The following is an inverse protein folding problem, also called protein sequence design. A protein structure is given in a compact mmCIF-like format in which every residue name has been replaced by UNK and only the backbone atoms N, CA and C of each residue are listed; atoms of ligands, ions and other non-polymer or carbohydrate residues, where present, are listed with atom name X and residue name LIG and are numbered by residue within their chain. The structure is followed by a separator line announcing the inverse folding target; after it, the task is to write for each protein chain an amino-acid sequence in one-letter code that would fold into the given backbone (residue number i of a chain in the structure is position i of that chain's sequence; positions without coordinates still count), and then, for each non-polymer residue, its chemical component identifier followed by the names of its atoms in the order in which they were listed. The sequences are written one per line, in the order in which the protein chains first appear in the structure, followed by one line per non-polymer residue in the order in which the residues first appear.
data_IF_794734699245
#
_entry.id   IF_794734699245
#
_cell.length_a   1.000
_cell.length_b   1.000
_cell.length_c   1.000
_cell.angle_alpha   90.00
_cell.angle_beta   90.00
_cell.angle_gamma   90.00
#
_symmetry.space_group_name_H-M   'P 1'
#
loop_
_entity.id
_entity.type
_entity.pdbx_description
1 polymer ?
#
# COMPACT_ATOMS: atom_id res chain seq x y z
N UNK A 1 0.38 56.41 -24.88
CA UNK A 1 1.53 55.78 -24.04
C UNK A 1 1.35 54.58 -23.84
N UNK A 2 1.82 53.29 -24.78
CA UNK A 2 0.96 51.82 -24.39
C UNK A 2 2.32 51.26 -23.79
N UNK A 3 2.54 50.71 -22.56
CA UNK A 3 3.57 49.70 -22.16
C UNK A 3 3.63 48.43 -22.76
N UNK A 4 4.43 48.41 -24.12
CA UNK A 4 5.28 47.44 -23.89
C UNK A 4 5.39 46.51 -22.93
N UNK A 5 5.10 45.14 -22.45
CA UNK A 5 5.81 44.36 -21.61
C UNK A 5 6.64 43.32 -22.28
N UNK A 6 7.92 43.50 -22.88
CA UNK A 6 9.23 42.65 -23.67
C UNK A 6 8.99 41.29 -22.61
N UNK A 7 8.71 40.14 -23.63
CA UNK A 7 8.80 38.51 -23.26
C UNK A 7 9.85 38.76 -22.83
N UNK A 8 10.46 38.14 -21.60
CA UNK A 8 12.05 38.19 -21.37
C UNK A 8 12.16 36.31 -21.75
N UNK A 9 12.73 36.18 -22.77
CA UNK A 9 13.33 34.80 -23.07
C UNK A 9 13.88 33.93 -21.88
N UNK A 10 13.01 33.04 -21.45
CA UNK A 10 13.13 31.76 -20.32
C UNK A 10 14.21 30.42 -21.74
N UNK A 11 15.63 31.11 -22.18
CA UNK A 11 16.06 30.19 -22.54
C UNK A 11 16.42 28.94 -21.73
N UNK A 12 16.58 27.67 -22.33
CA UNK A 12 16.55 26.94 -21.25
C UNK A 12 17.26 26.12 -20.22
N UNK A 13 16.59 25.66 -19.67
CA UNK A 13 17.45 25.25 -18.46
C UNK A 13 17.72 23.48 -18.72
N UNK A 14 18.74 23.28 -19.33
CA UNK A 14 19.57 21.93 -19.73
C UNK A 14 19.44 21.29 -18.91
N UNK A 15 18.89 20.43 -18.46
CA UNK A 15 19.32 19.58 -17.20
C UNK A 15 20.34 18.87 -17.52
N UNK A 16 21.44 18.91 -16.50
CA UNK A 16 22.57 17.90 -16.35
C UNK A 16 22.40 16.94 -16.41
N UNK A 17 23.27 15.67 -17.37
CA UNK A 17 23.52 14.57 -16.88
C UNK A 17 23.61 13.74 -16.13
N UNK A 18 22.56 13.41 -14.90
CA UNK A 18 22.74 12.82 -13.80
C UNK A 18 23.48 11.23 -14.13
N UNK A 19 24.71 11.35 -13.53
CA UNK A 19 25.56 10.26 -13.50
C UNK A 19 25.86 10.09 -12.13
N UNK A 20 25.31 8.99 -11.48
CA UNK A 20 25.30 8.47 -10.38
C UNK A 20 25.48 7.49 -10.34
N UNK A 21 26.61 6.72 -9.75
CA UNK A 21 26.71 5.02 -9.37
C UNK A 21 26.16 4.64 -8.25
N UNK A 22 25.39 4.13 -8.26
CA UNK A 22 23.89 3.59 -6.94
C UNK A 22 23.93 2.05 -7.46
N UNK A 23 25.08 1.43 -6.72
CA UNK A 23 24.40 -0.21 -6.94
C UNK A 23 23.46 -0.59 -6.42
N UNK A 24 22.88 -1.08 -7.41
CA UNK A 24 21.64 -2.22 -7.09
C UNK A 24 22.11 -3.42 -6.29
N UNK A 25 21.52 -4.19 -5.06
CA UNK A 25 21.96 -5.22 -4.87
C UNK A 25 22.22 -6.48 -5.95
N UNK A 26 22.78 -6.39 -6.49
CA UNK A 26 23.44 -7.39 -8.13
C UNK A 26 23.19 -8.97 -7.23
N UNK A 27 21.94 -9.63 -7.07
CA UNK A 27 22.15 -10.68 -6.42
C UNK A 27 20.84 -11.64 -6.81
N UNK A 28 21.03 -11.98 -8.08
CA UNK A 28 20.17 -13.30 -9.14
C UNK A 28 18.63 -12.63 -9.29
N UNK A 29 18.27 -11.70 -9.52
CA UNK A 29 17.14 -11.87 -10.63
C UNK A 29 17.43 -10.84 -11.79
N UNK A 30 17.62 -12.23 -12.99
CA UNK A 30 17.85 -11.68 -14.21
C UNK A 30 16.71 -10.69 -15.15
N UNK A 31 17.16 -9.72 -14.56
CA UNK A 31 15.92 -8.45 -15.23
C UNK A 31 16.24 -7.78 -16.35
N UNK A 32 16.51 -8.09 -18.05
CA UNK A 32 16.93 -7.64 -18.87
C UNK A 32 16.82 -5.75 -18.53
N UNK A 33 17.55 -4.93 -18.90
CA UNK A 33 17.36 -3.52 -18.98
C UNK A 33 17.42 -2.92 -20.34
N UNK A 34 16.66 -2.17 -20.48
CA UNK A 34 16.71 -1.51 -21.54
C UNK A 34 17.11 -0.23 -22.02
N UNK A 35 18.77 0.26 -22.71
CA UNK A 35 18.97 1.05 -23.45
C UNK A 35 18.86 1.47 -24.18
N UNK A 36 18.73 2.38 -25.10
CA UNK A 36 18.38 3.70 -24.33
C UNK A 36 17.09 3.87 -24.07
N UNK A 37 16.67 5.02 -23.35
CA UNK A 37 15.26 5.33 -22.70
C UNK A 37 14.40 5.70 -23.98
N UNK A 38 14.76 6.03 -25.22
CA UNK A 38 14.11 6.09 -26.29
C UNK A 38 13.09 4.68 -26.82
N UNK A 39 13.75 3.51 -26.39
CA UNK A 39 12.86 2.53 -26.83
C UNK A 39 11.95 2.85 -25.92
N UNK A 40 11.46 2.93 -24.93
CA UNK A 40 10.20 3.24 -24.09
C UNK A 40 9.47 4.35 -24.48
N UNK A 41 9.81 5.52 -25.24
CA UNK A 41 9.35 6.12 -25.84
C UNK A 41 8.84 5.94 -27.20
N UNK A 42 9.19 4.83 -27.83
CA UNK A 42 8.73 4.52 -29.15
C UNK A 42 7.46 3.87 -29.34
N UNK A 43 6.35 4.11 -30.08
CA UNK A 43 4.96 3.33 -29.74
C UNK A 43 5.38 1.85 -30.46
N UNK A 44 6.16 1.77 -30.78
CA UNK A 44 5.92 0.23 -31.50
C UNK A 44 7.22 -0.78 -31.00
N UNK A 45 7.66 -0.58 -30.08
CA UNK A 45 9.20 -0.98 -29.97
C UNK A 45 9.14 -2.87 -29.50
N UNK A 46 8.23 -3.26 -29.65
CA UNK A 46 8.59 -4.79 -29.46
C UNK A 46 8.88 -5.21 -28.12
N UNK A 47 9.05 -3.95 -26.49
CA UNK A 47 10.09 -4.60 -25.82
C UNK A 47 9.01 -5.09 -24.84
N UNK A 48 9.75 -6.10 -23.89
CA UNK A 48 8.86 -6.73 -22.84
C UNK A 48 8.60 -5.33 -21.83
N UNK A 49 7.09 -5.61 -21.69
CA UNK A 49 6.45 -4.29 -20.84
C UNK A 49 7.63 -4.53 -19.18
N UNK A 50 7.76 -5.89 -18.70
CA UNK A 50 8.22 -5.53 -17.53
C UNK A 50 9.40 -4.49 -17.69
N UNK A 51 10.41 -4.94 -18.93
CA UNK A 51 11.77 -4.37 -19.12
C UNK A 51 11.62 -3.03 -19.32
N UNK A 52 10.65 -2.26 -19.42
CA UNK A 52 10.18 -1.05 -20.18
C UNK A 52 9.96 -0.73 -18.55
N UNK A 53 9.36 -0.60 -17.51
CA UNK A 53 9.13 -0.57 -15.95
C UNK A 53 10.11 -0.16 -15.42
N UNK A 54 10.79 -1.50 -15.15
CA UNK A 54 12.22 -1.65 -14.70
C UNK A 54 13.00 -0.50 -14.89
N UNK A 55 13.09 -0.24 -16.45
CA UNK A 55 14.07 0.64 -16.94
C UNK A 55 13.93 2.02 -16.43
N UNK A 56 12.13 2.41 -16.63
CA UNK A 56 11.94 3.45 -16.20
C UNK A 56 11.98 3.81 -14.61
N UNK A 57 11.97 2.86 -13.76
CA UNK A 57 11.74 2.97 -11.77
C UNK A 57 13.38 2.89 -11.70
N UNK A 58 14.40 2.32 -12.65
CA UNK A 58 16.24 2.54 -12.21
C UNK A 58 16.63 3.93 -12.87
N UNK A 59 15.70 4.20 -14.15
CA UNK A 59 16.29 5.84 -14.28
C UNK A 59 15.96 6.70 -13.69
N UNK A 60 14.73 6.84 -13.11
CA UNK A 60 13.69 8.13 -12.46
C UNK A 60 14.92 8.03 -10.86
N UNK A 61 15.17 6.49 -10.49
CA UNK A 61 15.83 6.50 -8.80
C UNK A 61 17.26 7.05 -9.36
N UNK A 62 17.64 7.49 -10.68
CA UNK A 62 19.34 7.53 -11.02
C UNK A 62 20.16 6.39 -10.79
N UNK A 63 19.70 4.72 -10.48
CA UNK A 63 20.35 3.98 -10.07
C UNK A 63 20.21 3.31 -11.86
N UNK A 64 21.60 3.28 -12.33
CA UNK A 64 22.17 2.42 -13.86
C UNK A 64 22.71 0.87 -13.79
N UNK A 65 21.99 0.25 -14.46
CA UNK A 65 22.45 -1.31 -14.04
C UNK A 65 24.05 -1.12 -14.51
N UNK A 66 25.26 -2.11 -14.35
CA UNK A 66 26.34 -2.02 -14.23
C UNK A 66 26.35 -2.83 -15.91
N UNK A 67 25.94 -3.58 -16.07
CA UNK A 67 25.59 -4.68 -17.11
C UNK A 67 24.36 -4.24 -17.99
N UNK A 68 24.68 -3.59 -19.30
CA UNK A 68 23.36 -3.70 -20.50
C UNK A 68 23.38 -4.18 -21.80
N UNK A 69 22.81 -5.07 -22.17
CA UNK A 69 22.99 -5.50 -24.00
C UNK A 69 22.71 -3.99 -24.17
N UNK A 70 23.46 -3.57 -24.75
CA UNK A 70 23.15 -2.86 -26.42
C UNK A 70 22.00 -3.29 -27.15
N UNK A 71 20.84 -2.50 -27.34
CA UNK A 71 19.94 -2.86 -28.71
C UNK A 71 20.38 -1.94 -29.54
N UNK A 72 20.73 -2.44 -30.68
CA UNK A 72 21.03 -1.53 -31.81
C UNK A 72 20.29 -0.99 -32.48
N UNK A 73 20.11 0.47 -32.60
CA UNK A 73 18.97 1.50 -33.38
C UNK A 73 18.40 0.99 -34.75
N UNK A 74 19.39 -0.11 -35.11
CA UNK A 74 18.96 -0.60 -36.44
C UNK A 74 17.91 -1.13 -36.42
N UNK A 75 17.08 -1.69 -35.63
CA UNK A 75 16.03 -2.18 -35.18
C UNK A 75 14.43 -0.95 -35.73
N UNK A 76 14.85 0.43 -35.75
CA UNK A 76 14.05 1.10 -35.90
C UNK A 76 13.96 2.01 -37.06
N UNK A 77 12.67 2.08 -37.65
CA UNK A 77 12.49 3.06 -38.75
C UNK A 77 13.31 4.32 -38.64
N UNK A 78 14.15 4.95 -39.60
CA UNK A 78 15.14 5.82 -40.06
C UNK A 78 13.84 7.25 -39.08
N UNK A 79 12.75 7.31 -39.44
CA UNK A 79 12.02 8.47 -39.18
C UNK A 79 11.27 8.50 -37.53
N UNK A 80 11.10 7.12 -37.18
CA UNK A 80 10.70 6.77 -35.82
C UNK A 80 11.97 7.80 -34.94
N UNK A 81 13.56 6.88 -35.39
CA UNK A 81 14.31 7.11 -34.67
C UNK A 81 14.80 9.04 -34.64
N UNK A 82 14.32 9.39 -35.72
CA UNK A 82 14.36 11.18 -35.65
C UNK A 82 13.64 11.39 -34.87
N UNK A 83 12.44 11.22 -34.50
CA UNK A 83 11.35 12.22 -33.46
C UNK A 83 11.12 11.75 -32.13
N UNK A 84 11.75 10.54 -32.43
CA UNK A 84 12.81 10.13 -31.16
C UNK A 84 13.40 10.46 -30.16
N UNK A 85 15.19 10.83 -31.32
CA UNK A 85 15.54 11.47 -30.39
C UNK A 85 15.20 13.42 -30.39
N UNK A 86 14.30 13.67 -30.87
CA UNK A 86 13.69 14.87 -30.77
C UNK A 86 13.12 15.01 -29.67
N UNK A 87 12.39 14.22 -29.32
CA UNK A 87 11.85 13.85 -27.89
C UNK A 87 12.51 13.64 -26.98
N UNK A 88 13.53 13.04 -26.85
CA UNK A 88 14.35 12.82 -26.14
C UNK A 88 15.31 13.95 -25.46
N UNK A 89 15.19 14.89 -26.24
CA UNK A 89 15.86 16.88 -25.83
C UNK A 89 14.76 17.50 -24.97
N UNK A 90 13.36 16.67 -25.02
CA UNK A 90 12.33 17.49 -24.80
C UNK A 90 12.01 16.98 -23.17
N UNK A 91 11.53 17.89 -22.38
CA UNK A 91 11.29 17.96 -21.23
C UNK A 91 9.91 16.71 -20.99
N UNK A 92 8.84 16.73 -22.06
CA UNK A 92 8.16 15.41 -21.86
C UNK A 92 8.62 14.73 -22.05
N UNK A 93 10.15 13.89 -22.42
CA UNK A 93 10.48 12.73 -21.99
C UNK A 93 10.65 11.90 -20.67
N UNK A 94 11.11 13.14 -19.84
CA UNK A 94 11.37 12.86 -18.67
C UNK A 94 10.61 12.59 -18.06
N UNK A 95 9.21 13.62 -18.22
CA UNK A 95 7.83 13.07 -17.27
C UNK A 95 7.20 12.14 -18.23
N UNK A 96 7.52 11.57 -18.74
CA UNK A 96 7.14 10.18 -18.85
C UNK A 96 7.83 9.45 -18.57
N UNK A 97 9.02 9.15 -18.23
CA UNK A 97 9.96 8.20 -17.75
C UNK A 97 9.45 8.25 -16.08
N UNK A 98 9.61 9.37 -15.63
CA UNK A 98 9.01 9.99 -14.32
C UNK A 98 7.64 8.87 -13.96
N UNK A 99 6.89 9.46 -14.24
CA UNK A 99 5.53 9.11 -14.61
C UNK A 99 5.27 7.28 -14.79
N UNK A 100 6.16 7.28 -15.77
CA UNK A 100 6.43 5.41 -15.66
C UNK A 100 6.65 4.19 -14.50
N UNK A 101 8.02 4.95 -13.88
CA UNK A 101 8.84 4.90 -12.99
C UNK A 101 7.77 4.91 -11.16
N UNK A 102 7.44 6.14 -11.53
CA UNK A 102 5.89 6.49 -9.81
C UNK A 102 5.11 4.64 -10.02
N UNK A 103 4.50 5.16 -11.36
CA UNK A 103 2.98 4.43 -11.44
C UNK A 103 3.81 2.78 -11.02
N UNK A 104 4.66 2.35 -11.98
CA UNK A 104 5.63 1.24 -11.75
C UNK A 104 5.79 0.75 -10.55
N UNK A 105 6.10 1.76 -9.08
CA UNK A 105 6.17 1.40 -7.78
C UNK A 105 4.94 1.25 -7.23
N UNK A 106 4.33 2.48 -7.40
CA UNK A 106 2.76 2.28 -6.79
C UNK A 106 1.85 0.78 -7.09
N UNK A 107 2.22 0.68 -9.02
CA UNK A 107 1.14 -0.58 -9.39
C UNK A 107 1.72 -2.00 -8.17
N UNK A 108 3.19 -1.92 -7.28
CA UNK A 108 3.65 -3.33 -6.82
C UNK A 108 2.83 -2.95 -5.18
N UNK A 109 2.48 -1.51 -4.96
CA UNK A 109 1.54 -1.87 -3.59
C UNK A 109 0.10 -1.87 -3.89
N UNK A 110 -0.74 -1.16 -5.09
CA UNK A 110 -1.67 -0.74 -5.43
C UNK A 110 -2.35 -1.91 -6.53
N UNK A 111 -2.90 -3.08 -6.76
CA UNK A 111 -3.23 -3.50 -7.94
C UNK A 111 -4.18 -2.81 -8.44
N UNK A 112 -3.64 -2.19 -10.28
CA UNK A 112 -4.91 -2.00 -10.81
C UNK A 112 -6.07 -2.78 -11.21
N UNK A 113 -7.12 -2.36 -10.79
CA UNK A 113 -8.48 -2.83 -10.97
C UNK A 113 -9.01 -3.60 -12.62
N UNK A 114 -9.75 -4.24 -13.26
CA UNK A 114 -9.88 -4.18 -14.46
C UNK A 114 -10.88 -3.34 -15.18
N UNK A 115 -10.95 -2.42 -14.72
CA UNK A 115 -11.62 -1.04 -15.50
C UNK A 115 -10.55 -0.62 -15.96
N UNK A 116 -9.37 -0.39 -17.22
CA UNK A 116 -9.12 0.59 -17.44
C UNK A 116 -9.22 1.83 -17.43
N UNK A 117 -10.34 2.73 -17.62
CA UNK A 117 -10.44 3.95 -17.87
C UNK A 117 -10.40 4.58 -16.51
N UNK A 118 -10.94 3.85 -15.03
CA UNK A 118 -11.01 4.27 -13.50
C UNK A 118 -9.03 4.18 -13.22
N UNK A 119 -8.87 2.90 -13.48
CA UNK A 119 -7.08 2.74 -13.41
C UNK A 119 -6.33 4.04 -14.34
N UNK A 120 -6.68 4.48 -15.14
CA UNK A 120 -6.13 5.64 -15.87
C UNK A 120 -6.56 6.76 -15.43
N UNK A 121 -7.54 7.15 -14.63
CA UNK A 121 -8.07 8.58 -14.51
C UNK A 121 -6.90 8.27 -13.00
N UNK A 122 -7.12 7.34 -12.02
CA UNK A 122 -6.65 7.12 -11.09
C UNK A 122 -4.49 7.54 -11.04
N UNK A 123 -4.17 7.08 -12.15
CA UNK A 123 -2.63 7.38 -12.36
C UNK A 123 -2.82 8.84 -12.65
N UNK A 124 -3.60 9.28 -13.50
CA UNK A 124 -3.49 10.82 -14.14
C UNK A 124 -3.59 11.80 -12.86
N UNK A 125 -4.44 10.94 -12.11
CA UNK A 125 -4.90 12.38 -10.56
C UNK A 125 -3.73 12.30 -9.92
N UNK A 126 -2.82 11.03 -9.52
CA UNK A 126 -1.70 10.86 -9.22
C UNK A 126 -0.67 11.72 -9.72
N UNK A 127 -0.47 11.94 -10.55
CA UNK A 127 0.31 12.36 -11.41
C UNK A 127 0.24 14.17 -11.90
N UNK A 128 -1.23 14.46 -11.91
CA UNK A 128 -1.49 15.96 -12.11
C UNK A 128 -0.88 16.29 -10.48
N UNK A 129 -0.96 15.51 -9.32
CA UNK A 129 -0.55 16.41 -8.09
C UNK A 129 1.25 16.71 -7.95
N UNK A 130 1.70 15.52 -8.90
CA UNK A 130 3.01 15.80 -8.82
C UNK A 130 3.80 17.42 -9.53
N UNK A 131 2.29 16.72 -10.81
CA UNK A 131 2.47 18.35 -11.81
C UNK A 131 2.16 19.51 -10.89
N UNK A 132 1.33 19.50 -10.59
CA UNK A 132 0.97 20.85 -9.66
C UNK A 132 1.57 21.10 -8.64
N UNK A 133 2.65 20.11 -7.95
CA UNK A 133 3.45 20.48 -6.77
C UNK A 133 4.78 20.79 -7.55
N UNK A 134 5.16 20.55 -8.83
CA UNK A 134 6.02 20.71 -9.01
C UNK A 134 6.01 22.35 -10.57
N UNK A 135 4.85 22.97 -10.50
CA UNK A 135 4.77 23.68 -11.55
C UNK A 135 4.75 23.67 -12.54
N UNK A 136 4.64 22.17 -13.09
CA UNK A 136 4.83 21.80 -14.07
C UNK A 136 3.44 21.72 -15.07
N UNK A 137 3.82 21.79 -16.63
CA UNK A 137 2.08 21.20 -17.07
C UNK A 137 2.12 19.37 -17.24
N UNK A 138 1.36 19.30 -17.34
CA UNK A 138 0.59 17.59 -17.31
C UNK A 138 0.83 17.44 -18.55
N UNK A 139 1.25 16.65 -19.27
CA UNK A 139 1.63 16.11 -20.86
C UNK A 139 0.57 15.13 -20.92
N UNK A 140 -0.03 14.44 -19.70
CA UNK A 140 -1.85 13.69 -20.59
C UNK A 140 -2.87 14.71 -20.64
N UNK A 141 -2.72 15.96 -20.04
CA UNK A 141 -4.19 17.06 -20.21
C UNK A 141 -3.62 17.70 -21.06
N UNK A 142 -2.18 18.50 -21.58
CA UNK A 142 -1.81 19.05 -22.53
C UNK A 142 -2.11 18.85 -23.77
N UNK A 143 -2.63 17.42 -24.36
CA UNK A 143 -2.89 16.32 -25.49
C UNK A 143 -0.90 16.48 -26.13
N UNK A 144 -0.09 16.75 -25.50
CA UNK A 144 1.22 16.79 -25.52
C UNK A 144 1.32 14.87 -26.02
N UNK A 145 1.18 13.97 -24.92
CA UNK A 145 0.83 12.45 -24.78
C UNK A 145 -0.48 12.07 -25.74
N UNK A 146 -0.85 11.45 -26.82
CA UNK A 146 -1.88 10.72 -27.49
C UNK A 146 -2.71 9.64 -26.44
N UNK A 147 -4.09 9.92 -26.38
CA UNK A 147 -4.76 8.90 -25.47
C UNK A 147 -4.38 7.23 -25.73
N UNK A 148 -4.45 7.28 -27.35
CA UNK A 148 -3.66 5.82 -27.42
C UNK A 148 -2.23 5.41 -26.94
N UNK A 149 -1.72 6.42 -26.85
CA UNK A 149 -0.07 6.22 -26.38
C UNK A 149 -0.42 5.96 -24.83
N UNK A 150 -1.16 6.82 -23.55
CA UNK A 150 -1.30 6.71 -22.83
C UNK A 150 -2.26 5.20 -22.26
N UNK A 151 -2.95 4.84 -23.23
CA UNK A 151 -3.13 3.78 -23.14
C UNK A 151 -2.30 2.20 -22.74
N UNK A 152 -1.42 2.74 -23.73
CA UNK A 152 -0.18 1.54 -24.00
C UNK A 152 0.23 1.74 -22.99
N UNK A 153 0.24 3.11 -22.04
CA UNK A 153 1.53 2.59 -20.59
C UNK A 153 0.58 2.03 -19.70
N UNK A 154 -0.85 2.30 -20.00
CA UNK A 154 -1.89 1.41 -18.66
C UNK A 154 -1.47 -0.03 -18.80
N UNK A 155 -1.78 -0.83 -20.23
CA UNK A 155 -1.65 -1.75 -20.59
C UNK A 155 -0.04 -2.65 -20.32
N UNK A 156 0.76 -1.64 -20.31
CA UNK A 156 2.16 -2.05 -19.98
C UNK A 156 2.28 -2.50 -18.34
N UNK A 157 1.88 -1.14 -17.94
CA UNK A 157 1.33 -1.33 -16.30
C UNK A 157 0.72 -2.39 -15.69
N UNK A 158 -0.50 -2.92 -16.36
CA UNK A 158 -0.87 -4.80 -15.80
C UNK A 158 -0.26 -5.69 -15.72
N UNK A 159 0.68 -5.44 -17.46
CA UNK A 159 1.11 -6.58 -17.77
C UNK A 159 2.39 -6.93 -16.25
N UNK A 160 2.92 -5.78 -16.05
CA UNK A 160 3.80 -5.47 -15.36
C UNK A 160 3.82 -6.08 -14.46
N UNK A 161 2.75 -5.97 -13.62
CA UNK A 161 2.51 -6.27 -12.62
C UNK A 161 1.91 -7.96 -12.13
N UNK A 162 1.37 -8.09 -12.99
CA UNK A 162 1.25 -9.55 -13.41
C UNK A 162 3.02 -10.31 -13.36
N UNK A 163 4.23 -9.48 -14.07
CA UNK A 163 5.57 -10.28 -13.88
C UNK A 163 5.49 -10.20 -12.31
N UNK A 164 5.95 -8.67 -12.35
CA UNK A 164 6.50 -8.44 -10.75
C UNK A 164 6.20 -9.30 -9.62
N UNK A 165 4.80 -9.74 -9.58
CA UNK A 165 4.07 -10.34 -8.35
C UNK A 165 4.88 -11.74 -8.13
N UNK A 166 5.66 -12.39 -9.17
CA UNK A 166 6.07 -13.58 -9.22
C UNK A 166 7.60 -13.61 -8.80
N UNK A 167 8.08 -12.10 -8.37
CA UNK A 167 9.68 -11.69 -8.51
C UNK A 167 9.59 -10.80 -7.04
N UNK A 168 9.35 -11.43 -5.70
CA UNK A 168 9.47 -10.67 -4.27
C UNK A 168 10.64 -10.18 -3.78
N UNK A 169 12.14 -10.63 -4.13
CA UNK A 169 13.20 -10.42 -4.21
C UNK A 169 13.13 -8.97 -4.93
N UNK A 170 13.14 -8.84 -6.19
CA UNK A 170 13.03 -7.49 -7.26
C UNK A 170 11.97 -6.69 -6.79
N UNK A 171 10.53 -6.78 -6.59
CA UNK A 171 9.95 -5.48 -6.42
C UNK A 171 10.33 -4.98 -5.19
N UNK A 172 10.57 -5.94 -3.90
CA UNK A 172 11.66 -5.37 -2.36
C UNK A 172 12.41 -4.02 -2.94
N UNK A 173 13.29 -4.81 -3.94
CA UNK A 173 15.16 -3.52 -3.78
C UNK A 173 14.50 -2.74 -4.57
N UNK A 174 13.03 -2.46 -5.37
CA UNK A 174 12.42 -1.21 -6.16
C UNK A 174 12.21 -0.30 -5.08
N UNK A 175 11.75 -1.15 -4.07
CA UNK A 175 10.70 -0.36 -3.20
C UNK A 175 11.99 0.49 -2.45
N UNK A 176 12.60 -0.52 -1.75
CA UNK A 176 13.76 0.04 -0.94
C UNK A 176 14.09 1.26 -1.59
N UNK A 177 15.02 1.08 -2.96
CA UNK A 177 15.37 2.36 -3.24
C UNK A 177 14.59 3.74 -3.63
N UNK A 178 13.01 3.07 -3.64
CA UNK A 178 12.79 4.79 -3.50
C UNK A 178 12.32 5.22 -2.57
N UNK A 179 12.55 4.47 -1.71
CA UNK A 179 12.61 4.84 -0.01
C UNK A 179 13.41 5.49 -0.05
N UNK A 180 14.84 5.12 -0.15
CA UNK A 180 16.22 5.06 -0.13
C UNK A 180 16.62 6.38 -1.03
N UNK A 181 15.66 7.02 -1.85
CA UNK A 181 15.66 8.21 -2.81
C UNK A 181 16.57 9.20 -2.48
N UNK A 182 17.58 9.83 -2.84
CA UNK A 182 18.40 10.78 -2.37
C UNK A 182 17.76 11.78 -2.46
N UNK A 183 18.74 13.14 -1.62
CA UNK A 183 17.43 14.57 -1.24
C UNK A 183 18.02 15.33 -2.44
N UNK A 184 19.47 15.32 -2.95
CA UNK A 184 20.36 15.97 -4.15
C UNK A 184 19.45 15.54 -5.58
N UNK A 185 18.20 14.58 -5.06
CA UNK A 185 17.46 13.84 -6.63
C UNK A 185 16.70 15.26 -7.14
N UNK A 186 16.40 15.66 -8.70
CA UNK A 186 15.70 16.25 -9.22
C UNK A 186 14.16 16.70 -8.57
N UNK A 187 13.33 17.70 -8.36
CA UNK A 187 12.44 18.00 -7.68
C UNK A 187 11.33 17.54 -7.97
N UNK A 188 11.00 17.34 -9.70
CA UNK A 188 10.07 15.97 -10.00
C UNK A 188 10.17 14.37 -9.50
N UNK A 189 11.32 14.00 -9.26
CA UNK A 189 11.85 13.09 -9.07
C UNK A 189 11.44 12.88 -7.40
N UNK A 190 11.84 13.93 -6.63
CA UNK A 190 11.19 13.52 -4.75
C UNK A 190 9.83 13.72 -4.95
N UNK A 191 9.33 14.83 -5.55
CA UNK A 191 7.90 14.57 -5.52
C UNK A 191 7.14 13.70 -5.60
N UNK A 192 7.68 12.99 -6.86
CA UNK A 192 7.42 11.58 -7.34
C UNK A 192 6.96 10.22 -6.59
N UNK A 193 8.49 10.52 -6.24
CA UNK A 193 9.19 9.22 -4.98
C UNK A 193 8.10 9.85 -3.34
N UNK A 194 7.80 11.35 -3.44
CA UNK A 194 6.96 11.73 -2.20
C UNK A 194 5.47 10.66 -2.00
N UNK A 195 4.61 10.75 -3.40
CA UNK A 195 3.40 10.04 -3.54
C UNK A 195 3.80 8.40 -3.57
N UNK A 196 4.77 8.08 -4.15
CA UNK A 196 5.03 6.67 -3.96
C UNK A 196 5.39 6.00 -3.11
N UNK A 197 6.12 7.11 -1.45
CA UNK A 197 6.14 6.91 -0.19
C UNK A 197 4.48 6.47 0.17
N UNK A 198 3.99 7.58 0.21
CA UNK A 198 2.58 8.08 0.63
C UNK A 198 1.87 6.63 0.01
N UNK A 199 1.52 5.46 -0.95
CA UNK A 199 1.05 5.05 -1.67
C UNK A 199 1.75 3.72 -1.07
N UNK A 200 2.93 3.65 -0.48
CA UNK A 200 3.31 1.90 -0.19
C UNK A 200 3.50 2.08 1.49
N UNK A 201 2.78 2.80 1.97
CA UNK A 201 2.97 3.13 3.14
C UNK A 201 2.36 2.02 3.82
N UNK A 202 2.46 1.16 5.02
CA UNK A 202 1.66 0.00 5.23
C UNK A 202 1.78 -1.57 4.18
N UNK A 203 2.93 -1.13 3.43
CA UNK A 203 2.72 -2.10 2.26
C UNK A 203 2.76 -3.80 3.08
N UNK A 204 1.49 -4.86 2.73
CA UNK A 204 1.58 -5.89 3.24
C UNK A 204 1.60 -6.17 4.63
N UNK A 205 1.30 -4.86 5.47
CA UNK A 205 0.38 -4.71 6.87
C UNK A 205 -0.99 -4.94 6.87
N UNK A 206 -1.75 -4.38 5.81
CA UNK A 206 -3.14 -4.41 6.00
C UNK A 206 -3.78 -5.02 7.21
N UNK A 207 -3.66 -6.46 6.70
CA UNK A 207 -4.37 -7.35 7.92
C UNK A 207 -3.89 -6.92 9.67
N UNK A 208 -2.83 -6.35 9.31
CA UNK A 208 -2.30 -6.14 10.52
C UNK A 208 -3.24 -5.18 10.94
N UNK A 209 -3.08 -3.95 10.27
CA UNK A 209 -3.75 -2.90 10.85
C UNK A 209 -5.15 -2.75 11.12
N UNK A 210 -5.91 -3.65 10.06
CA UNK A 210 -7.25 -4.14 10.23
C UNK A 210 -7.29 -4.80 11.57
N UNK A 211 -6.29 -5.69 12.28
CA UNK A 211 -6.55 -6.60 13.87
C UNK A 211 -6.53 -5.66 14.33
N UNK A 212 -5.64 -4.07 14.37
CA UNK A 212 -5.24 -3.35 15.90
C UNK A 212 -6.44 -2.38 15.07
N UNK A 213 -7.07 -2.62 14.43
CA UNK A 213 -8.08 -1.91 14.40
C UNK A 213 -9.26 -1.81 15.32
N UNK A 214 -9.45 -3.57 15.26
CA UNK A 214 -10.61 -4.24 15.44
C UNK A 214 -11.04 -4.01 17.15
N UNK A 215 -9.95 -3.54 17.48
CA UNK A 215 -9.75 -2.97 19.22
C UNK A 215 -10.07 -1.38 19.21
N UNK A 216 -9.77 -0.78 18.27
CA UNK A 216 -9.75 0.73 18.27
C UNK A 216 -11.40 1.44 18.60
N UNK A 217 -11.24 2.03 19.82
CA UNK A 217 -12.67 2.55 20.20
C UNK A 217 -13.21 3.70 19.39
N UNK A 218 -12.47 4.32 17.82
CA UNK A 218 -13.20 4.77 16.71
C UNK A 218 -14.44 3.90 16.36
N UNK A 219 -14.24 2.62 16.45
CA UNK A 219 -15.92 1.74 16.32
C UNK A 219 -16.80 2.17 16.87
N UNK A 220 -17.93 2.79 16.78
CA UNK A 220 -18.98 3.05 17.42
C UNK A 220 -19.78 1.74 18.17
N UNK A 221 -19.97 0.64 17.41
CA UNK A 221 -19.80 -0.71 18.06
C UNK A 221 -18.88 -1.07 18.10
N UNK A 222 -18.41 -1.70 19.15
CA UNK A 222 -17.30 -2.66 19.89
C UNK A 222 -17.57 -4.12 19.19
N UNK A 223 -16.97 -5.03 18.30
CA UNK A 223 -17.07 -5.71 18.44
C UNK A 223 -17.22 -7.17 19.37
N UNK A 224 -18.24 -7.63 19.83
CA UNK A 224 -18.36 -8.43 21.30
C UNK A 224 -17.51 -10.10 21.13
N UNK A 225 -16.86 -9.87 19.83
CA UNK A 225 -15.65 -11.01 20.37
C UNK A 225 -14.75 -10.78 20.81
N UNK A 226 -14.34 -9.56 20.60
CA UNK A 226 -13.26 -9.08 21.73
C UNK A 226 -13.07 -9.13 23.02
N UNK A 227 -14.50 -10.04 23.81
CA UNK A 227 -14.69 -10.25 24.76
C UNK A 227 -14.37 -11.41 25.38
N UNK A 228 -14.06 -12.30 24.03
CA UNK A 228 -13.45 -14.12 24.14
C UNK A 228 -11.66 -13.96 24.56
N UNK A 229 -11.57 -14.14 25.81
CA UNK A 229 -10.52 -14.22 26.48
C UNK A 229 -8.97 -14.46 25.48
N UNK A 230 -9.20 -15.34 24.67
CA UNK A 230 -8.02 -15.63 23.67
C UNK A 230 -7.83 -14.71 22.38
N UNK A 231 -8.92 -13.38 22.26
CA UNK A 231 -9.04 -12.46 21.03
C UNK A 231 -8.52 -11.47 21.89
N UNK A 232 -8.94 -11.04 23.36
CA UNK A 232 -8.48 -10.09 24.17
C UNK A 232 -6.42 -10.12 23.80
N UNK A 233 -6.43 -11.62 24.71
CA UNK A 233 -5.03 -11.47 24.74
C UNK A 233 -3.98 -11.07 23.71
N UNK A 234 -4.62 -11.81 22.37
CA UNK A 234 -3.90 -11.57 21.09
C UNK A 234 -4.11 -10.13 20.70
N UNK A 235 -4.89 -9.67 20.79
CA UNK A 235 -5.56 -8.35 20.53
C UNK A 235 -4.12 -7.67 21.29
N UNK A 236 -3.86 -7.26 22.56
CA UNK A 236 -3.39 -6.61 23.55
C UNK A 236 -2.14 -7.45 23.06
N UNK A 237 -1.32 -8.24 23.01
CA UNK A 237 -0.42 -8.83 22.33
C UNK A 237 0.46 -8.70 21.19
N UNK A 238 -0.49 -8.53 19.88
CA UNK A 238 -0.84 -7.64 19.17
C UNK A 238 -0.33 -6.11 18.81
N UNK A 239 -0.89 -5.06 19.80
CA UNK A 239 -0.91 -4.03 20.19
C UNK A 239 0.34 -4.11 20.76
N UNK A 240 0.94 -4.42 21.73
CA UNK A 240 2.20 -4.30 22.48
C UNK A 240 3.38 -4.58 21.81
N UNK A 241 3.30 -5.61 20.43
CA UNK A 241 4.25 -5.79 19.38
C UNK A 241 4.42 -4.46 18.76
N UNK A 242 3.38 -3.82 18.07
CA UNK A 242 3.46 -2.40 17.55
C UNK A 242 3.99 -1.39 17.82
N UNK A 243 3.41 -1.48 19.43
CA UNK A 243 4.02 -0.22 20.05
C UNK A 243 5.71 -0.10 19.95
N UNK A 244 5.71 -1.40 20.27
CA UNK A 244 7.16 -1.23 20.47
C UNK A 244 8.07 -1.28 19.25
N UNK A 245 7.63 -1.78 18.29
CA UNK A 245 8.34 -1.98 16.46
C UNK A 245 8.07 -0.36 16.42
N UNK A 246 6.91 0.60 16.47
CA UNK A 246 6.69 1.99 16.43
C UNK A 246 7.82 2.67 16.89
N UNK A 247 7.68 2.19 18.23
CA UNK A 247 8.84 3.20 18.95
C UNK A 247 10.19 3.09 18.54
N UNK A 248 10.51 1.69 18.41
CA UNK A 248 12.16 0.98 17.90
C UNK A 248 12.31 1.83 16.35
N UNK A 249 10.91 2.01 15.54
CA UNK A 249 11.66 2.30 14.19
C UNK A 249 11.08 3.55 14.05
N UNK A 250 10.40 4.42 14.59
CA UNK A 250 9.82 5.81 14.31
C UNK A 250 9.24 5.48 12.69
N UNK A 251 9.84 6.63 11.62
CA UNK A 251 9.30 6.94 10.66
C UNK A 251 9.44 5.85 9.64
N UNK A 252 10.23 4.81 10.13
CA UNK A 252 10.31 3.26 9.42
C UNK A 252 9.30 2.44 9.70
N UNK A 253 8.57 2.31 10.29
CA UNK A 253 7.76 1.43 10.99
C UNK A 253 6.80 1.39 9.49
N UNK A 254 5.69 3.00 9.31
CA UNK A 254 5.00 1.67 7.92
C UNK A 254 5.74 1.18 6.91
N UNK A 255 6.68 0.87 7.02
CA UNK A 255 7.80 0.76 5.85
C UNK A 255 8.48 -0.69 6.63
N UNK A 256 7.93 -1.46 7.25
CA UNK A 256 8.21 -2.53 8.21
C UNK A 256 8.62 -3.85 7.03
N UNK A 257 7.97 -4.01 6.44
CA UNK A 257 7.84 -4.91 5.44
C UNK A 257 8.70 -5.07 4.29
N UNK A 258 9.18 -4.15 3.88
CA UNK A 258 10.02 -3.20 2.40
C UNK A 258 11.24 -3.34 3.08
N UNK A 259 11.57 -2.83 4.33
CA UNK A 259 12.84 -3.00 5.09
C UNK A 259 13.57 -4.28 5.93
N UNK A 260 12.35 -5.21 6.28
CA UNK A 260 12.93 -6.60 6.59
C UNK A 260 13.52 -6.11 8.30
N UNK A 261 12.86 -5.21 8.77
CA UNK A 261 13.42 -4.96 10.01
C UNK A 261 12.84 -5.71 10.98
N UNK A 262 14.10 -6.21 12.06
CA UNK A 262 14.32 -7.02 12.76
C UNK A 262 12.96 -6.96 13.86
N UNK A 263 11.77 -8.11 13.84
CA UNK A 263 10.90 -8.43 14.73
C UNK A 263 9.55 -7.86 14.09
N UNK A 264 9.34 -7.89 12.08
CA UNK A 264 8.51 -8.22 11.70
C UNK A 264 7.89 -9.13 11.48
N UNK A 265 8.32 -10.09 12.18
CA UNK A 265 7.94 -11.47 12.15
C UNK A 265 6.85 -11.82 13.37
N UNK A 266 6.86 -10.74 14.31
CA UNK A 266 5.76 -10.61 14.98
C UNK A 266 4.39 -10.29 14.43
N UNK A 267 4.55 -9.41 13.05
CA UNK A 267 3.28 -8.76 12.80
C UNK A 267 2.85 -9.77 11.79
N UNK A 268 2.42 -10.94 12.35
CA UNK A 268 1.97 -12.15 11.23
C UNK A 268 0.74 -12.72 11.71
N UNK A 269 -0.54 -12.36 10.64
CA UNK A 269 -1.58 -13.09 10.98
C UNK A 269 -1.71 -14.60 11.54
N UNK A 270 -1.20 -15.33 11.07
CA UNK A 270 -0.39 -16.71 11.77
C UNK A 270 -0.12 -16.96 13.54
N UNK A 271 0.09 -15.54 14.24
CA UNK A 271 0.29 -15.70 15.38
C UNK A 271 -0.62 -15.14 15.75
N UNK A 272 -1.83 -14.46 15.46
CA UNK A 272 -2.87 -14.41 16.53
C UNK A 272 -3.95 -14.59 15.18
N UNK A 273 -4.11 -16.10 15.36
CA UNK A 273 -5.52 -16.78 14.81
C UNK A 273 -6.67 -16.62 15.46
N UNK A 274 -6.88 -16.16 16.53
CA UNK A 274 -8.51 -16.10 16.92
C UNK A 274 -8.78 -14.64 16.55
N UNK A 275 -7.98 -13.62 16.74
CA UNK A 275 -7.74 -12.51 16.44
C UNK A 275 -8.52 -11.93 15.23
N UNK A 276 -7.27 -12.37 14.50
CA UNK A 276 -7.62 -13.01 12.50
C UNK A 276 -8.72 -13.23 11.97
N UNK A 277 -9.04 -14.45 12.62
CA UNK A 277 -10.74 -15.11 12.19
C UNK A 277 -11.72 -14.13 12.93
N UNK A 278 -11.62 -13.54 13.89
CA UNK A 278 -12.70 -12.49 14.28
C UNK A 278 -13.27 -11.03 13.23
N UNK A 279 -11.55 -10.59 13.01
CA UNK A 279 -11.76 -9.79 11.93
C UNK A 279 -12.36 -10.15 10.62
N UNK A 280 -11.89 -11.08 10.43
CA UNK A 280 -12.63 -11.64 8.71
C UNK A 280 -14.35 -11.93 9.05
N UNK A 281 -14.08 -12.99 10.11
CA UNK A 281 -15.92 -13.01 10.31
C UNK A 281 -16.56 -11.47 10.31
N UNK A 282 -16.16 -10.50 11.21
CA UNK A 282 -16.86 -9.06 10.78
C UNK A 282 -16.53 -8.90 9.61
N UNK A 283 -15.95 -8.88 8.35
CA UNK A 283 -16.13 -8.41 7.42
C UNK A 283 -16.89 -9.04 6.38
N UNK A 284 -17.09 -10.32 6.36
CA UNK A 284 -18.09 -11.13 6.39
C UNK A 284 -19.56 -10.88 6.50
N UNK A 285 -19.50 -10.91 7.75
CA UNK A 285 -21.12 -10.09 8.62
C UNK A 285 -21.04 -8.87 7.98
N UNK A 286 -20.79 -7.62 7.42
CA UNK A 286 -20.41 -6.46 6.71
C UNK A 286 -20.86 -6.76 5.14
N UNK A 287 -21.02 -7.85 4.61
CA UNK A 287 -20.74 -8.25 3.67
C UNK A 287 -19.90 -7.95 2.70
N UNK A 288 -18.77 -7.87 3.47
CA UNK A 288 -17.44 -7.61 2.32
C UNK A 288 -16.98 -8.94 1.43
N UNK A 289 -16.27 -8.57 0.50
CA UNK A 289 -15.48 -9.42 -0.19
C UNK A 289 -13.88 -10.10 0.66
N UNK A 290 -14.08 -11.33 0.92
CA UNK A 290 -12.76 -11.40 1.62
C UNK A 290 -11.37 -12.05 0.36
N UNK A 291 -10.80 -11.06 0.37
CA UNK A 291 -9.68 -11.25 -0.52
C UNK A 291 -9.39 -13.14 -0.82
N UNK A 292 -8.59 -13.29 -2.40
CA UNK A 292 -8.15 -14.33 -1.92
C UNK A 292 -7.01 -14.74 -1.17
N UNK A 293 -6.11 -14.04 -1.05
CA UNK A 293 -4.75 -14.26 -0.35
C UNK A 293 -5.07 -14.18 1.11
N UNK A 294 -6.22 -13.92 1.75
CA UNK A 294 -6.90 -14.19 2.88
C UNK A 294 -7.36 -15.84 3.33
N UNK A 295 -8.26 -15.90 1.70
CA UNK A 295 -8.79 -17.33 1.96
C UNK A 295 -7.81 -18.49 2.13
N UNK A 296 -6.91 -18.47 1.63
CA UNK A 296 -5.77 -19.35 1.78
C UNK A 296 -5.11 -19.23 3.21
N UNK A 297 -5.14 -18.52 4.00
CA UNK A 297 -4.79 -18.38 5.19
C UNK A 297 -5.91 -19.01 5.84
N UNK A 298 -6.67 -18.81 5.91
CA UNK A 298 -8.07 -19.76 6.72
C UNK A 298 -8.64 -20.97 6.64
N UNK A 299 -7.66 -21.62 5.37
CA UNK A 299 -7.96 -22.92 5.25
C UNK A 299 -7.13 -23.94 5.77
N UNK A 300 -5.94 -23.59 6.23
CA UNK A 300 -5.02 -24.24 7.77
C UNK A 300 -5.24 -23.27 9.11
N UNK A 301 -6.02 -22.22 8.85
CA UNK A 301 -5.95 -21.80 10.33
C UNK A 301 -6.10 -22.29 11.16
N UNK A 302 -5.52 -22.70 12.63
CA UNK A 302 -6.43 -23.05 14.01
C UNK A 302 -6.31 -22.48 14.57
N UNK A 303 -7.64 -21.78 15.41
CA UNK A 303 -8.17 -21.13 16.50
C UNK A 303 -8.00 -21.80 18.01
N UNK A 304 -8.08 -21.10 18.99
CA UNK A 304 -7.69 -21.70 20.13
C UNK A 304 -9.26 -21.76 20.79
N UNK A 305 -10.14 -20.63 20.33
CA UNK A 305 -11.71 -20.70 20.93
C UNK A 305 -12.14 -20.96 19.31
N UNK A 306 -13.48 -22.12 19.36
CA UNK A 306 -13.77 -23.18 18.21
C UNK A 306 -14.42 -21.62 17.43
N UNK A 307 -14.29 -21.82 16.56
CA UNK A 307 -15.09 -20.60 15.02
C UNK A 307 -16.21 -20.27 15.25
N UNK A 308 -17.33 -21.48 15.68
CA UNK A 308 -18.68 -21.14 15.94
C UNK A 308 -19.02 -20.10 17.40
N UNK A 309 -17.87 -19.92 18.05
CA UNK A 309 -18.04 -18.95 19.17
C UNK A 309 -17.77 -17.64 18.76
N UNK A 310 -16.91 -17.50 18.04
CA UNK A 310 -16.36 -16.28 17.24
C UNK A 310 -17.36 -15.79 16.66
N UNK A 311 -18.14 -16.68 15.49
CA UNK A 311 -19.13 -16.38 15.01
C UNK A 311 -20.52 -15.42 15.79
N UNK A 312 -20.62 -16.44 16.43
CA UNK A 312 -22.04 -16.01 17.48
C UNK A 312 -21.81 -15.34 17.90
N UNK A 313 -20.53 -14.84 18.66
CA UNK A 313 -19.95 -13.01 18.96
C UNK A 313 -19.69 -11.85 17.67
N UNK A 314 -19.13 -11.94 17.43
CA UNK A 314 -19.64 -11.31 15.99
C UNK A 314 -20.93 -11.31 15.31
N UNK A 315 -21.59 -11.82 15.69
CA UNK A 315 -23.08 -11.73 14.97
C UNK A 315 -23.61 -10.75 16.22
N UNK A 316 -23.68 -11.14 17.15
CA UNK A 316 -24.09 -10.52 18.31
C UNK A 316 -23.68 -8.56 18.67
N UNK A 317 -22.99 -8.58 18.07
CA UNK A 317 -21.99 -7.00 17.58
C UNK A 317 -23.68 -6.31 16.80
N UNK A 318 -24.60 -6.90 16.60
CA UNK A 318 -25.45 -6.10 15.90
C UNK A 318 -26.48 -6.28 16.84
N UNK A 319 -26.57 -6.93 18.34
CA UNK A 319 -27.79 -6.68 19.08
C UNK A 319 -26.99 -6.87 20.46
N UNK A 320 -27.75 -5.42 20.98
CA UNK A 320 -26.76 -5.04 22.62
C UNK A 320 -27.23 -6.49 23.72
N UNK A 321 -26.69 -6.92 24.02
CA UNK A 321 -26.69 -7.89 25.32
C UNK A 321 -25.58 -7.98 26.52
N UNK A 322 -25.47 -7.90 27.45
CA UNK A 322 -24.48 -7.45 28.97
C UNK A 322 -23.34 -8.76 28.73
N UNK A 323 -21.87 -8.97 29.07
CA UNK A 323 -21.06 -9.96 29.21
C UNK A 323 -20.44 -9.60 30.81
N UNK A 324 -20.13 -10.73 31.48
CA UNK A 324 -19.40 -11.45 32.49
C UNK A 324 -18.17 -11.18 32.02
N UNK A 325 -17.15 -10.92 32.77
CA UNK A 325 -15.54 -10.80 32.05
C UNK A 325 -14.53 -10.99 33.34
N UNK A 326 -13.60 -12.18 33.09
CA UNK A 326 -12.63 -12.46 33.90
C UNK A 326 -11.82 -10.93 34.18
N UNK A 327 -10.87 -10.87 35.07
CA UNK A 327 -10.12 -10.35 35.47
C UNK A 327 -8.78 -9.88 34.32
N UNK A 328 -8.41 -11.19 33.75
CA UNK A 328 -7.41 -11.10 32.58
C UNK A 328 -8.08 -10.52 31.38
N UNK A 329 -9.11 -10.96 31.01
CA UNK A 329 -9.33 -10.18 30.21
C UNK A 329 -9.47 -8.67 30.01
N UNK A 330 -10.55 -8.44 31.37
CA UNK A 330 -10.45 -7.13 31.93
C UNK A 330 -9.47 -6.06 31.86
N UNK A 331 -8.23 -6.65 32.43
CA UNK A 331 -6.86 -5.80 32.39
C UNK A 331 -6.31 -6.01 30.66
N UNK A 332 -6.44 -6.81 29.99
CA UNK A 332 -6.49 -6.78 28.84
C UNK A 332 -6.98 -5.43 27.76
N UNK A 333 -8.50 -5.52 28.45
CA UNK A 333 -9.33 -4.44 27.65
C UNK A 333 -9.11 -3.24 27.82
N UNK A 334 -8.54 -2.65 29.48
CA UNK A 334 -8.27 -1.86 29.92
C UNK A 334 -6.87 -1.22 29.14
N UNK A 335 -5.75 -2.29 28.73
CA UNK A 335 -4.38 -1.67 28.26
C UNK A 335 -4.85 -1.56 26.73
N UNK A 336 -6.15 -1.87 26.18
CA UNK A 336 -6.34 -1.52 24.58
C UNK A 336 -7.25 -0.46 24.99
N UNK A 337 -7.13 0.66 25.68
CA UNK A 337 -8.36 1.67 26.10
C UNK A 337 -9.86 1.23 26.05
N UNK A 338 -10.29 -0.05 26.23
CA UNK A 338 -11.77 -0.29 26.11
C UNK A 338 -12.04 -0.48 27.82
N UNK A 339 -12.91 0.61 27.62
CA UNK A 339 -13.66 0.76 29.23
C UNK A 339 -14.71 -0.69 29.04
N UNK A 340 -14.27 -1.60 29.84
CA UNK A 340 -15.59 -2.32 30.31
C UNK A 340 -16.80 -2.06 31.18
N UNK A 341 -16.55 -1.23 31.49
CA UNK A 341 -18.26 -0.15 32.34
C UNK A 341 -18.62 0.31 31.32
N UNK A 342 -18.83 0.05 30.02
CA UNK A 342 -19.74 0.53 29.38
C UNK A 342 -20.83 -0.62 29.14
N UNK A 343 -20.49 -1.74 29.55
CA UNK A 343 -21.02 -3.37 28.77
C UNK A 343 -21.62 -3.89 30.16
N UNK A 344 -20.82 -3.61 31.42
CA UNK A 344 -21.14 -4.19 32.70
C UNK A 344 -22.09 -3.40 33.40
N UNK A 345 -23.48 -3.46 33.58
CA UNK A 345 -24.21 -3.01 35.01
C UNK A 345 -24.06 -4.05 35.78
N UNK A 346 -23.84 -3.56 36.59
CA UNK A 346 -23.52 -4.54 38.34
C UNK A 346 -25.03 -5.68 38.63
N UNK A 347 -25.24 -6.53 38.27
CA UNK A 347 -25.86 -7.42 39.44
C UNK A 347 -25.82 -7.04 40.75
N UNK A 348 -26.81 -5.95 40.78
CA UNK A 348 -27.40 -5.93 42.13
C UNK A 348 -28.19 -6.64 42.56
N UNK A 349 -27.70 -7.76 43.45
CA UNK A 349 -28.36 -8.75 43.76
C UNK A 349 -30.04 -8.24 44.23
N UNK A 350 -30.71 -9.22 43.47
CA UNK A 350 -32.51 -9.41 43.90
C UNK A 350 -32.66 -10.45 44.63
N UNK A 351 -31.45 -11.40 45.73
CA UNK A 351 -32.14 -12.18 46.69
C UNK A 351 -32.67 -11.57 47.48
N UNK A 352 -33.43 -10.76 47.81
CA UNK A 352 -33.54 -10.28 49.60
C UNK A 352 -35.04 -9.86 49.15
N UNK A 353 -36.15 -10.16 48.17
CA UNK A 353 -37.11 -9.64 47.57
C UNK A 353 -38.20 -10.81 47.50
N UNK A 354 -37.88 -11.86 47.77
CA UNK A 354 -38.43 -13.52 47.33
C UNK A 354 -38.67 -14.12 48.46
N UNK A 355 -38.39 -13.84 49.61
CA UNK A 355 -38.90 -14.08 51.51
C UNK A 355 -40.16 -13.81 51.73
N UNK A 356 -40.56 -12.90 51.51
CA UNK A 356 -41.58 -11.75 52.44
C UNK A 356 -43.00 -11.33 51.50
N UNK A 357 -43.70 -12.53 50.44
CA UNK A 357 -44.92 -13.12 50.30
C UNK A 357 -45.26 -14.07 49.74
N UNK A 358 -44.84 -14.83 50.43
CA UNK A 358 -45.16 -16.52 50.31
C UNK A 358 -45.36 -16.82 52.08
N UNK A 359 -46.13 -16.02 52.58
CA UNK A 359 -46.67 -16.66 54.02
C UNK A 359 -47.56 -15.96 54.84
N UNK A 360 -48.64 -16.10 54.16
CA UNK A 360 -49.82 -15.60 55.37
C UNK A 360 -50.69 -16.40 54.18
N UNK A 361 -50.92 -18.01 54.15
CA UNK A 361 -52.43 -18.31 53.80
C UNK A 361 -52.90 -19.54 55.39
N UNK A 362 -54.41 -18.24 55.84
CA UNK A 362 -55.12 -19.21 56.62
C UNK A 362 -55.05 -19.48 57.60
N UNK A 363 -56.07 -18.75 58.94
CA UNK A 363 -57.14 -19.31 59.60
C UNK A 363 -58.35 -18.70 58.76
#
# INVERSE_FOLDING_TARGET
MSDHLESSNIEGMKYENIYRDVRLPIARAAVAYITPPHAILCPNSGFDPEKIIVTAICWTLGKRPTSIPEYPIVLYNQSVISKTIDMIKNVHSDQILVFLGMAGLMTIAKKLGSDMDANGEYLINRWQDVCSATEIENIFISSVVSRERYMTFIRTLEIWQIGIESRPALYRSLLVAALDCPEESPMLVKTAMAKVKIEIQYFGMEMILKMDAFVSLQNINVNKAIFLPDIAQQAADLRRAMDELRTRYGDRFPYLEIYRLKGSDRLNCSKYPDLFYAVVATEVANKKTIPDSVRHILIDLQTRTDRHIIDAEVDKTLKFEILDLDEVTTANLRFLNIESRLFCKRREKNDDNEILLKGRKIK
#
